data_IF_992227251296
#
_entry.id   IF_992227251296
#
_cell.length_a   1.000
_cell.length_b   1.000
_cell.length_c   1.000
_cell.angle_alpha   90.00
_cell.angle_beta   90.00
_cell.angle_gamma   90.00
#
_symmetry.space_group_name_H-M   'P 1'
#
loop_
_entity.id
_entity.type
_entity.pdbx_description
1 polymer ?
#
# COMPACT_ATOMS: atom_id res chain seq x y z
N UNK A 1 -24.68 35.44 -7.74
CA UNK A 1 -23.40 34.68 -6.25
C UNK A 1 -21.98 35.98 -6.73
N UNK A 2 -21.30 36.49 -5.43
CA UNK A 2 -20.38 37.09 -5.79
C UNK A 2 -19.60 36.00 -5.65
N UNK A 3 -18.08 36.16 -6.07
CA UNK A 3 -17.21 35.59 -5.98
C UNK A 3 -16.23 34.92 -4.49
N UNK A 4 -16.68 36.38 -3.92
CA UNK A 4 -16.22 36.33 -2.29
C UNK A 4 -17.31 35.46 -1.14
N UNK A 5 -18.48 35.27 -1.29
CA UNK A 5 -19.44 34.22 -0.80
C UNK A 5 -18.86 33.20 -0.99
N UNK A 6 -18.82 32.61 -2.55
CA UNK A 6 -18.75 31.65 -2.78
C UNK A 6 -17.02 31.00 -2.32
N UNK A 7 -16.01 31.52 -2.32
CA UNK A 7 -14.63 30.80 -1.15
C UNK A 7 -15.08 31.18 0.20
N UNK A 8 -15.55 31.63 0.51
CA UNK A 8 -16.46 31.46 2.27
C UNK A 8 -16.97 30.21 2.55
N UNK A 9 -17.94 30.10 1.41
CA UNK A 9 -18.77 29.09 1.82
C UNK A 9 -18.12 27.39 1.75
N UNK A 10 -16.96 27.81 0.29
CA UNK A 10 -16.49 26.39 0.50
C UNK A 10 -15.26 26.16 1.51
N UNK A 11 -14.78 27.36 2.19
CA UNK A 11 -13.75 27.13 3.21
C UNK A 11 -14.91 26.46 4.64
N UNK A 12 -15.57 26.98 4.82
CA UNK A 12 -16.78 26.42 5.64
C UNK A 12 -17.34 25.16 5.83
N UNK A 13 -17.31 24.62 4.80
CA UNK A 13 -17.25 22.98 4.08
C UNK A 13 -15.80 22.07 4.46
N UNK A 14 -15.24 22.93 4.28
CA UNK A 14 -13.40 22.16 4.49
C UNK A 14 -13.10 22.04 5.77
N UNK A 15 -13.32 23.09 6.98
CA UNK A 15 -13.38 22.75 8.05
C UNK A 15 -14.10 21.65 9.32
N UNK A 16 -15.32 21.42 8.05
CA UNK A 16 -16.40 20.18 8.50
C UNK A 16 -15.87 19.02 8.43
N UNK A 17 -15.25 18.49 7.06
CA UNK A 17 -14.88 17.91 6.27
C UNK A 17 -13.85 17.24 6.83
N UNK A 18 -12.92 18.22 7.81
CA UNK A 18 -11.67 17.43 8.13
C UNK A 18 -11.77 16.64 9.76
N UNK A 19 -13.04 16.66 10.26
CA UNK A 19 -13.19 15.74 11.90
C UNK A 19 -13.72 14.44 11.60
N UNK A 20 -14.16 14.25 10.56
CA UNK A 20 -14.43 12.76 10.84
C UNK A 20 -14.77 11.77 9.38
N UNK A 21 -12.99 12.00 9.12
CA UNK A 21 -12.60 10.55 8.64
C UNK A 21 -11.23 11.01 7.93
N UNK A 22 -10.31 11.83 8.55
CA UNK A 22 -8.83 12.30 7.30
C UNK A 22 -7.75 11.94 8.61
N UNK A 23 -7.82 11.38 9.02
CA UNK A 23 -6.93 11.20 10.64
C UNK A 23 -6.76 10.06 11.27
N UNK A 24 -6.63 9.13 10.49
CA UNK A 24 -5.88 7.95 11.12
C UNK A 24 -5.95 6.28 10.13
N UNK A 25 -4.50 6.39 9.05
CA UNK A 25 -4.30 5.50 8.36
C UNK A 25 -4.16 3.65 9.36
N UNK A 26 -3.80 4.46 10.89
CA UNK A 26 -3.12 3.41 11.84
C UNK A 26 -4.86 2.70 12.46
N UNK A 27 -6.42 3.10 12.33
CA UNK A 27 -7.26 2.44 12.92
C UNK A 27 -7.61 1.17 11.91
N UNK A 28 -7.37 1.10 10.68
CA UNK A 28 -8.01 0.59 9.81
C UNK A 28 -7.50 -0.96 9.18
N UNK A 29 -6.07 -0.90 9.96
CA UNK A 29 -5.36 -2.40 9.80
C UNK A 29 -5.69 -3.05 11.27
N UNK A 30 -5.87 -2.31 12.28
CA UNK A 30 -6.76 -2.99 13.59
C UNK A 30 -7.63 -3.98 13.56
N UNK A 31 -8.67 -3.64 12.74
CA UNK A 31 -10.01 -3.82 12.21
C UNK A 31 -10.36 -5.55 11.45
N UNK A 32 -9.23 -5.25 10.49
CA UNK A 32 -9.02 -6.71 9.68
C UNK A 32 -8.94 -8.53 10.38
N UNK A 33 -8.47 -8.28 11.49
CA UNK A 33 -8.21 -9.43 12.24
C UNK A 33 -8.31 -8.84 13.50
N UNK A 34 -9.51 -8.85 14.41
CA UNK A 34 -10.02 -8.32 15.33
C UNK A 34 -9.15 -9.59 16.89
N UNK A 35 -8.72 -10.83 16.24
CA UNK A 35 -8.13 -11.56 17.16
C UNK A 35 -6.57 -11.78 17.25
N UNK A 36 -6.11 -10.98 15.77
CA UNK A 36 -4.56 -11.34 15.47
C UNK A 36 -3.91 -10.63 15.74
N UNK A 37 -2.81 -10.75 17.03
CA UNK A 37 -1.81 -10.31 17.57
C UNK A 37 -0.31 -10.60 17.15
N UNK A 38 0.02 -9.73 16.01
CA UNK A 38 1.32 -10.10 15.33
C UNK A 38 2.59 -9.82 16.40
N UNK A 39 2.58 -9.48 17.39
CA UNK A 39 3.61 -8.99 17.74
C UNK A 39 3.89 -10.41 18.80
N UNK A 40 3.18 -11.07 18.95
CA UNK A 40 3.23 -12.55 19.79
C UNK A 40 3.89 -13.45 18.91
N UNK A 41 4.23 -13.32 17.75
CA UNK A 41 4.72 -13.79 16.52
C UNK A 41 6.21 -13.61 16.25
N UNK A 42 7.31 -14.27 16.21
CA UNK A 42 8.25 -13.95 15.55
C UNK A 42 8.49 -15.26 14.16
N UNK A 43 8.16 -13.66 12.79
CA UNK A 43 8.06 -14.22 11.29
C UNK A 43 9.56 -13.78 10.88
N UNK A 44 9.73 -15.13 9.81
CA UNK A 44 10.80 -15.35 9.44
C UNK A 44 10.34 -16.01 7.63
N UNK A 45 11.08 -15.55 6.81
CA UNK A 45 11.24 -16.16 5.47
C UNK A 45 12.35 -16.22 4.72
N UNK A 46 12.59 -17.61 4.80
CA UNK A 46 13.84 -18.14 3.75
C UNK A 46 13.69 -18.66 2.24
N UNK A 47 14.77 -18.18 1.78
CA UNK A 47 14.87 -18.52 0.38
C UNK A 47 15.95 -18.84 0.09
N UNK A 48 15.53 -20.46 -0.88
CA UNK A 48 16.79 -21.27 -1.51
C UNK A 48 16.79 -20.70 -2.48
N UNK A 49 18.28 -19.99 -2.69
CA UNK A 49 18.08 -19.27 -3.89
C UNK A 49 19.07 -20.25 -4.88
N UNK A 50 19.32 -21.57 -4.89
CA UNK A 50 20.19 -22.52 -5.49
C UNK A 50 18.67 -23.14 -6.40
N UNK A 51 17.40 -23.16 -5.92
CA UNK A 51 16.48 -23.68 -6.33
C UNK A 51 15.88 -22.08 -7.57
N UNK A 52 16.17 -21.07 -7.32
CA UNK A 52 15.67 -20.12 -7.99
C UNK A 52 16.37 -19.59 -9.83
N UNK A 53 15.13 -19.95 -10.37
CA UNK A 53 15.58 -20.30 -12.11
C UNK A 53 15.27 -18.68 -12.46
N UNK A 54 14.90 -17.83 -11.80
CA UNK A 54 14.56 -16.20 -12.05
C UNK A 54 13.30 -16.31 -13.32
N UNK A 55 12.53 -16.80 -12.64
CA UNK A 55 10.73 -16.81 -13.56
C UNK A 55 10.27 -15.71 -13.25
N UNK A 56 10.64 -15.47 -12.18
CA UNK A 56 9.47 -13.75 -11.68
C UNK A 56 8.28 -13.92 -10.90
N UNK A 57 8.04 -15.14 -10.61
CA UNK A 57 6.57 -15.47 -10.52
C UNK A 57 6.44 -15.08 -8.67
N UNK A 58 7.67 -14.64 -8.01
CA UNK A 58 7.62 -13.95 -6.61
C UNK A 58 7.21 -12.84 -7.25
N UNK A 59 7.55 -12.57 -7.89
CA UNK A 59 7.44 -10.64 -8.14
C UNK A 59 6.08 -10.64 -8.55
N UNK A 60 5.30 -11.51 -9.26
CA UNK A 60 3.82 -11.25 -9.57
C UNK A 60 3.13 -11.59 -8.69
N UNK A 61 2.99 -12.75 -8.02
CA UNK A 61 2.22 -13.23 -6.43
C UNK A 61 2.54 -11.73 -5.46
N UNK A 62 3.65 -11.21 -5.41
CA UNK A 62 3.74 -9.60 -4.61
C UNK A 62 2.78 -8.61 -5.26
N UNK A 63 2.51 -8.28 -6.21
CA UNK A 63 1.83 -7.85 -7.21
C UNK A 63 0.39 -7.77 -6.77
N UNK A 64 -0.29 -8.93 -7.48
CA UNK A 64 -1.56 -9.80 -7.25
C UNK A 64 -1.71 -9.43 -6.08
N UNK A 65 -1.31 -10.12 -4.60
CA UNK A 65 -1.90 -10.53 -2.86
C UNK A 65 -2.11 -8.78 -2.58
N UNK A 66 -1.36 -7.91 -3.06
CA UNK A 66 -1.45 -6.48 -2.40
C UNK A 66 -1.54 -5.42 -3.04
N UNK A 67 -2.22 -5.61 -4.52
CA UNK A 67 -2.30 -4.03 -5.46
C UNK A 67 -1.76 -3.53 -5.34
N UNK A 68 -0.25 -3.54 -5.82
CA UNK A 68 0.77 -3.30 -6.32
C UNK A 68 0.64 -3.22 -7.97
N UNK A 69 0.37 -1.62 -8.10
CA UNK A 69 0.72 -1.27 -9.90
C UNK A 69 0.85 -2.21 -10.62
N UNK A 70 0.62 -2.78 -11.59
CA UNK A 70 1.08 -3.63 -12.92
C UNK A 70 2.38 -3.13 -13.10
N UNK A 71 2.48 -1.90 -13.33
CA UNK A 71 3.67 -1.55 -14.00
C UNK A 71 5.07 -1.72 -13.94
N UNK A 72 5.73 -1.80 -14.68
CA UNK A 72 6.86 -2.23 -15.00
C UNK A 72 8.13 -1.52 -13.56
N UNK A 73 7.29 -0.51 -13.58
CA UNK A 73 8.24 0.46 -12.06
C UNK A 73 7.84 0.52 -10.68
N UNK A 74 6.46 -0.17 -10.29
CA UNK A 74 6.05 -0.17 -9.36
C UNK A 74 6.14 -1.49 -8.60
N UNK A 75 7.10 -1.73 -7.27
CA UNK A 75 7.22 -3.30 -6.60
C UNK A 75 7.15 -2.69 -5.42
N UNK A 76 6.93 -3.22 -4.34
CA UNK A 76 6.61 -2.95 -2.58
C UNK A 76 7.97 -3.84 -2.43
N UNK A 77 8.47 -4.79 -3.40
CA UNK A 77 10.20 -5.81 -2.68
C UNK A 77 11.08 -4.93 -3.47
N UNK A 78 11.79 -4.85 -3.22
CA UNK A 78 12.93 -4.64 -4.13
C UNK A 78 14.24 -5.44 -4.13
N UNK A 79 13.95 -5.82 -5.75
CA UNK A 79 14.39 -6.74 -5.90
C UNK A 79 15.03 -6.72 -7.96
N UNK A 80 16.76 -5.92 -7.53
CA UNK A 80 16.98 -6.35 -8.69
C UNK A 80 17.03 -7.00 -9.65
N UNK A 81 15.71 -6.55 -10.83
CA UNK A 81 15.77 -7.28 -12.17
C UNK A 81 16.86 -7.08 -12.84
N UNK A 82 17.21 -7.86 -13.25
CA UNK A 82 18.40 -7.43 -14.12
C UNK A 82 17.66 -8.21 -15.65
N UNK A 83 17.30 -7.37 -16.31
CA UNK A 83 16.66 -7.66 -18.01
C UNK A 83 18.00 -7.73 -19.30
N UNK A 84 18.67 -9.20 -19.18
CA UNK A 84 19.36 -9.08 -20.24
C UNK A 84 18.71 -8.97 -21.56
N UNK A 85 18.83 -8.20 -22.70
CA UNK A 85 18.27 -8.08 -23.95
C UNK A 85 18.99 -8.68 -24.60
N UNK A 86 18.03 -9.83 -25.19
CA UNK A 86 18.75 -10.68 -26.32
C UNK A 86 19.24 -9.43 -27.56
#
# INVERSE_FOLDING_TARGET
>A
MDRRDFLKNCCLLISSGVISGGLAPVGWAKTIHKDYDPAKHLYGMGIDINKCIGCGRCMQACKTENDVPSDPYYFRTWVERYVIKA
#
